data_IF_828960468125
#
_entry.id   IF_828960468125
#
_cell.length_a   1.000
_cell.length_b   1.000
_cell.length_c   1.000
_cell.angle_alpha   90.00
_cell.angle_beta   90.00
_cell.angle_gamma   90.00
#
_symmetry.space_group_name_H-M   'P 1'
#
loop_
_entity.id
_entity.type
_entity.pdbx_description
1 polymer ?
#
# COMPACT_ATOMS: atom_id res chain seq x y z
N UNK A 1 9.16 22.62 -13.91
CA UNK A 1 9.22 20.99 -13.21
C UNK A 1 8.10 20.49 -12.84
N UNK A 2 7.26 20.03 -13.56
CA UNK A 2 6.40 18.64 -13.44
C UNK A 2 6.90 17.36 -12.35
N UNK A 3 6.55 17.63 -11.23
CA UNK A 3 7.04 16.41 -10.19
C UNK A 3 5.79 15.63 -10.14
N UNK A 4 6.17 14.19 -11.01
CA UNK A 4 5.39 13.06 -11.20
C UNK A 4 5.45 12.22 -9.43
N UNK A 5 3.93 12.15 -9.24
CA UNK A 5 3.76 11.41 -8.29
C UNK A 5 3.35 10.05 -8.26
N UNK A 6 3.24 8.99 -8.07
CA UNK A 6 2.56 7.41 -8.69
C UNK A 6 1.65 6.77 -7.59
N UNK A 7 1.11 6.79 -8.51
CA UNK A 7 0.11 5.70 -7.83
C UNK A 7 -0.62 4.20 -8.17
N UNK A 8 -0.03 3.42 -7.62
CA UNK A 8 -0.06 2.03 -8.60
C UNK A 8 -1.30 1.34 -8.26
N UNK A 9 -2.27 1.12 -8.63
CA UNK A 9 -2.92 0.10 -8.67
C UNK A 9 -2.98 -0.85 -9.11
N UNK A 10 -2.16 -2.01 -8.69
CA UNK A 10 -2.26 -3.41 -9.07
C UNK A 10 -3.12 -4.03 -9.26
N UNK A 11 -3.85 -4.01 -9.78
CA UNK A 11 -4.99 -5.07 -9.96
C UNK A 11 -4.20 -6.00 -11.12
N UNK A 12 -4.00 -7.16 -10.16
CA UNK A 12 -3.22 -8.64 -10.26
C UNK A 12 -4.41 -9.44 -11.04
N UNK A 13 -4.48 -9.17 -12.89
CA UNK A 13 -5.44 -9.72 -13.31
C UNK A 13 -5.53 -11.29 -13.49
N UNK A 14 -4.10 -11.77 -13.69
CA UNK A 14 -4.36 -13.39 -13.96
C UNK A 14 -2.46 -13.86 -13.35
N UNK A 15 -2.65 -14.54 -12.50
CA UNK A 15 -1.50 -15.50 -12.46
C UNK A 15 -0.74 -15.32 -10.94
N UNK A 16 -0.90 -14.49 -9.90
CA UNK A 16 -0.56 -14.63 -8.38
C UNK A 16 -1.86 -15.72 -7.82
N UNK A 17 -1.86 -16.32 -7.41
CA UNK A 17 -2.69 -17.27 -6.74
C UNK A 17 -3.92 -16.13 -6.02
N UNK A 18 -4.67 -15.35 -6.99
CA UNK A 18 -5.71 -14.61 -6.75
C UNK A 18 -6.75 -14.82 -5.64
N UNK A 19 -7.00 -16.00 -5.47
CA UNK A 19 -7.72 -16.39 -4.45
C UNK A 19 -7.13 -16.09 -3.39
N UNK A 20 -5.98 -15.64 -2.63
CA UNK A 20 -5.20 -15.70 -1.48
C UNK A 20 -4.90 -14.08 -1.02
N UNK A 21 -4.98 -13.17 -2.12
CA UNK A 21 -4.70 -11.91 -2.05
C UNK A 21 -5.57 -10.71 -2.22
N UNK A 22 -6.33 -10.39 -0.71
CA UNK A 22 -6.97 -9.13 -1.28
C UNK A 22 -6.56 -8.29 -1.83
N UNK A 23 -7.40 -7.53 -2.10
CA UNK A 23 -8.03 -6.47 -3.13
C UNK A 23 -6.87 -5.27 -2.28
N UNK A 24 -6.29 -4.55 -3.12
CA UNK A 24 -5.50 -3.50 -2.42
C UNK A 24 -5.10 -2.41 -3.00
N UNK A 25 -4.59 -1.24 -2.65
CA UNK A 25 -4.02 -0.19 -2.73
C UNK A 25 -3.06 0.26 -2.82
N UNK A 26 -1.96 0.66 -3.97
CA UNK A 26 -0.46 1.24 -3.22
C UNK A 26 -0.33 2.57 -4.04
N UNK A 27 0.14 2.89 -2.74
CA UNK A 27 0.96 4.46 -3.16
C UNK A 27 2.32 4.94 -2.59
N UNK A 28 3.16 5.16 -3.32
CA UNK A 28 4.30 6.05 -3.62
C UNK A 28 4.62 7.39 -2.88
N UNK A 29 5.19 6.76 -1.87
CA UNK A 29 5.10 8.25 -0.78
C UNK A 29 6.48 8.85 -1.57
N UNK A 30 6.23 10.32 -1.00
CA UNK A 30 7.62 11.66 -1.59
C UNK A 30 8.88 11.11 -1.41
N UNK A 31 9.12 10.69 -0.31
CA UNK A 31 10.44 9.63 0.11
C UNK A 31 10.85 8.78 -1.53
N UNK A 32 9.85 7.67 -1.77
CA UNK A 32 10.11 6.57 -2.50
C UNK A 32 10.50 7.33 -3.67
N UNK A 33 9.79 8.37 -3.81
CA UNK A 33 9.87 9.15 -5.35
C UNK A 33 11.70 9.31 -5.76
N UNK A 34 12.38 9.66 -4.67
CA UNK A 34 13.90 9.68 -5.00
C UNK A 34 14.49 8.60 -5.19
N UNK A 35 14.02 7.46 -4.75
CA UNK A 35 14.76 5.71 -5.18
C UNK A 35 14.51 5.29 -6.19
N UNK A 36 13.06 5.83 -6.66
CA UNK A 36 12.18 4.95 -7.92
C UNK A 36 12.58 6.50 -8.90
N UNK A 37 13.34 7.54 -9.11
CA UNK A 37 13.33 8.42 -9.92
C UNK A 37 13.40 8.29 -11.24
N UNK A 38 14.47 7.14 -11.48
CA UNK A 38 14.52 6.35 -12.93
C UNK A 38 13.36 5.42 -12.95
N UNK A 39 12.98 4.79 -12.16
CA UNK A 39 11.69 3.89 -12.31
C UNK A 39 10.46 4.91 -12.81
N UNK A 40 10.61 6.41 -12.69
CA UNK A 40 9.06 7.18 -13.14
C UNK A 40 9.08 6.98 -14.72
N UNK A 41 10.24 6.70 -15.55
CA UNK A 41 10.08 6.19 -16.69
C UNK A 41 9.80 4.84 -17.16
N UNK A 42 10.09 4.14 -16.12
CA UNK A 42 10.24 3.04 -16.11
C UNK A 42 9.24 2.43 -14.97
N UNK A 43 8.02 1.82 -14.59
CA UNK A 43 6.99 1.53 -13.53
C UNK A 43 7.08 0.11 -13.22
N UNK A 44 7.88 -0.68 -14.17
CA UNK A 44 8.18 -1.84 -14.03
C UNK A 44 8.91 -2.64 -12.70
N UNK A 45 10.24 -0.89 -12.41
CA UNK A 45 10.92 -1.18 -11.11
C UNK A 45 10.08 -1.40 -9.77
N UNK A 46 9.15 -0.51 -10.07
CA UNK A 46 8.18 -0.05 -8.14
C UNK A 46 7.23 -1.21 -8.18
N UNK A 47 6.77 -1.61 -9.62
CA UNK A 47 5.93 -2.26 -9.52
C UNK A 47 6.56 -4.27 -8.71
N UNK A 48 7.85 -4.44 -9.77
CA UNK A 48 8.39 -5.32 -8.98
C UNK A 48 8.84 -5.67 -7.77
N UNK A 49 9.19 -4.49 -7.19
CA UNK A 49 9.17 -4.26 -5.57
C UNK A 49 7.91 -4.64 -4.91
N UNK A 50 7.24 -4.13 -5.23
CA UNK A 50 5.65 -4.44 -4.96
C UNK A 50 5.43 -5.58 -4.49
N UNK A 51 5.25 -6.49 -5.59
CA UNK A 51 5.04 -7.72 -6.01
C UNK A 51 6.14 -8.96 -5.40
N UNK A 52 7.37 -8.28 -5.01
CA UNK A 52 8.67 -8.74 -4.15
C UNK A 52 7.69 -8.92 -2.58
N UNK A 53 7.81 -7.69 -2.43
CA UNK A 53 7.02 -7.44 -0.47
C UNK A 53 5.56 -8.12 -0.66
N UNK A 54 4.57 -8.14 -1.82
CA UNK A 54 3.58 -9.03 -1.18
C UNK A 54 3.67 -11.02 -1.48
N UNK A 55 5.24 -11.14 -2.37
CA UNK A 55 5.27 -12.42 -2.41
C UNK A 55 6.03 -13.10 -0.54
N UNK A 56 6.36 -11.45 -0.13
CA UNK A 56 7.21 -12.05 1.35
C UNK A 56 6.21 -12.34 1.93
N UNK A 57 5.22 -11.30 1.90
CA UNK A 57 4.01 -11.38 3.31
C UNK A 57 3.40 -12.72 3.27
N UNK A 58 2.91 -13.11 1.71
CA UNK A 58 2.02 -14.32 1.21
C UNK A 58 2.82 -15.63 2.06
N UNK A 59 3.73 -15.45 1.83
CA UNK A 59 5.14 -16.99 2.44
C UNK A 59 4.63 -16.84 3.53
N UNK A 60 4.14 -15.91 4.85
CA UNK A 60 4.42 -15.86 5.78
C UNK A 60 3.39 -15.73 6.84
N UNK A 61 2.24 -15.27 6.15
CA UNK A 61 0.74 -15.02 7.04
C UNK A 61 -0.15 -15.46 5.43
N UNK A 62 -1.15 -16.19 6.26
CA UNK A 62 -2.15 -16.27 5.28
C UNK A 62 -3.06 -14.90 5.39
N UNK A 63 -2.59 -14.45 3.76
CA UNK A 63 -3.68 -13.16 3.39
C UNK A 63 -5.08 -13.24 3.37
N UNK A 64 -5.81 -14.55 3.54
CA UNK A 64 -7.18 -14.83 2.73
C UNK A 64 -8.46 -13.73 4.09
N UNK A 65 -7.37 -14.16 5.18
CA UNK A 65 -8.66 -13.70 6.42
C UNK A 65 -8.71 -11.79 6.54
N UNK A 66 -8.20 -11.40 5.60
CA UNK A 66 -8.26 -10.28 5.37
C UNK A 66 -9.25 -9.46 4.12
N UNK A 67 -9.78 -8.48 4.60
CA UNK A 67 -11.13 -8.02 3.28
C UNK A 67 -10.42 -6.92 2.26
N UNK A 68 -9.76 -6.18 2.78
CA UNK A 68 -8.41 -5.42 1.58
C UNK A 68 -7.10 -4.87 2.25
N UNK A 69 -6.52 -4.48 1.38
CA UNK A 69 -4.87 -3.82 1.75
C UNK A 69 -4.72 -2.75 1.36
N UNK A 70 -3.92 -1.86 2.53
CA UNK A 70 -3.24 -0.62 1.97
C UNK A 70 -2.05 -0.80 1.94
N UNK A 71 -1.00 -0.34 1.10
CA UNK A 71 -0.03 -0.35 0.95
C UNK A 71 0.88 0.75 0.61
N UNK A 72 2.36 1.37 1.34
CA UNK A 72 2.55 2.69 0.79
C UNK A 72 4.43 2.09 0.95
N UNK A 73 4.96 3.14 -0.29
CA UNK A 73 6.09 2.76 -0.23
C UNK A 73 6.53 3.74 0.08
N UNK A 74 8.07 3.81 0.22
CA UNK A 74 8.73 4.85 0.41
C UNK A 74 10.57 4.47 0.54
N UNK A 75 11.30 5.49 0.97
CA UNK A 75 12.59 5.17 1.81
C UNK A 75 13.01 5.55 2.91
N UNK A 76 13.49 4.71 3.47
CA UNK A 76 14.67 5.01 4.73
C UNK A 76 15.71 6.03 4.60
N UNK A 77 16.39 6.46 5.76
CA UNK A 77 17.03 7.50 5.95
C UNK A 77 18.55 6.54 5.20
N UNK A 78 18.56 5.72 5.00
CA UNK A 78 19.52 4.74 4.43
C UNK A 78 19.43 4.47 3.20
N UNK A 79 18.62 4.95 2.29
CA UNK A 79 17.96 4.34 0.89
C UNK A 79 17.61 3.28 0.62
N UNK A 80 17.01 2.37 1.78
CA UNK A 80 16.59 1.09 1.35
C UNK A 80 15.04 1.63 1.18
N UNK A 81 14.82 0.61 0.07
CA UNK A 81 13.56 0.44 -0.53
C UNK A 81 12.26 -0.05 0.62
N UNK A 82 11.61 0.50 1.31
CA UNK A 82 10.59 0.79 2.17
C UNK A 82 9.45 0.21 1.85
N UNK A 83 8.10 -0.90 2.40
CA UNK A 83 7.47 -0.90 2.30
C UNK A 83 6.09 -1.14 3.75
N UNK A 84 5.07 -0.47 3.52
CA UNK A 84 4.58 -0.25 4.85
C UNK A 84 3.02 -1.16 4.30
N UNK A 85 2.69 -2.26 4.42
CA UNK A 85 1.56 -2.67 4.43
C UNK A 85 0.33 -2.86 5.44
N UNK A 86 -0.41 -2.77 5.00
CA UNK A 86 -1.78 -2.14 5.90
C UNK A 86 -3.15 -2.81 5.41
N UNK A 87 -3.26 -4.38 6.51
CA UNK A 87 -3.74 -5.32 6.33
C UNK A 87 -5.21 -4.86 6.65
N UNK A 88 -6.52 -4.42 6.27
CA UNK A 88 -7.99 -4.69 7.28
C UNK A 88 -8.50 -6.15 7.67
N UNK A 89 -9.07 -5.76 8.32
CA UNK A 89 -10.11 -7.09 8.80
C UNK A 89 -11.35 -6.38 9.08
N UNK A 90 -12.64 -6.66 8.71
CA UNK A 90 -13.62 -6.08 9.14
C UNK A 90 -14.23 -6.72 10.62
N UNK A 91 -14.16 -6.29 11.46
CA UNK A 91 -15.15 -6.88 12.83
C UNK A 91 -16.53 -7.28 12.77
N UNK A 92 -16.87 -6.64 12.05
CA UNK A 92 -18.83 -6.76 11.70
C UNK A 92 -19.16 -7.07 10.14
N UNK A 93 -20.15 -7.71 9.88
CA UNK A 93 -20.52 -7.77 8.45
C UNK A 93 -20.85 -5.88 7.83
N UNK A 94 -21.58 -5.32 8.69
CA UNK A 94 -21.89 -3.92 8.90
C UNK A 94 -20.59 -2.85 7.86
N UNK A 95 -20.52 -2.76 6.82
CA UNK A 95 -19.95 -1.23 6.38
C UNK A 95 -20.87 -0.07 6.65
N UNK A 96 -19.57 0.81 7.15
CA UNK A 96 -18.59 0.25 7.34
C UNK A 96 -17.42 0.16 8.41
N UNK A 97 -18.34 0.24 9.23
CA UNK A 97 -17.90 -0.53 10.50
C UNK A 97 -16.47 0.18 10.93
N UNK A 98 -15.99 -0.70 12.22
CA UNK A 98 -14.81 -0.32 12.64
C UNK A 98 -13.79 -1.60 12.15
N UNK A 99 -13.27 -1.52 11.08
CA UNK A 99 -11.96 -2.89 10.82
C UNK A 99 -11.01 -2.64 11.93
N UNK A 100 -10.53 -4.24 12.32
CA UNK A 100 -8.93 -3.90 12.61
C UNK A 100 -7.65 -3.72 11.74
N UNK A 101 -6.73 -3.16 11.95
CA UNK A 101 -6.17 -2.79 11.11
C UNK A 101 -4.73 -3.82 11.58
N UNK A 102 -3.80 -4.62 11.02
CA UNK A 102 -2.71 -4.59 11.22
C UNK A 102 -1.27 -4.21 10.19
N UNK A 103 -0.16 -4.15 11.11
CA UNK A 103 0.95 -3.61 9.94
C UNK A 103 1.89 -4.80 9.76
N UNK A 104 2.12 -4.46 8.20
CA UNK A 104 3.52 -5.31 8.11
C UNK A 104 4.11 -4.62 7.33
N UNK A 105 5.55 -4.35 7.79
CA UNK A 105 6.67 -3.81 7.65
C UNK A 105 7.70 -4.52 6.88
N UNK A 106 8.04 -3.86 5.86
CA UNK A 106 9.36 -4.68 4.82
C UNK A 106 10.49 -3.71 4.68
N UNK A 107 11.89 -3.79 4.49
CA UNK A 107 12.79 -3.58 4.25
C UNK A 107 13.47 -4.06 2.89
N UNK A 108 13.47 -3.87 1.78
CA UNK A 108 14.59 -4.21 0.64
C UNK A 108 13.63 -6.12 0.56
N UNK A 109 12.27 -5.64 0.39
CA UNK A 109 11.37 -6.91 0.54
C UNK A 109 11.25 -7.80 1.06
N UNK A 110 12.07 -7.59 2.13
CA UNK A 110 12.35 -8.93 2.95
C UNK A 110 11.39 -8.22 4.67
N UNK A 111 10.39 -9.09 5.08
CA UNK A 111 9.52 -8.63 6.50
C UNK A 111 10.52 -8.14 7.72
N UNK A 112 10.79 -7.28 8.31
CA UNK A 112 11.24 -6.36 9.55
C UNK A 112 10.51 -7.14 10.38
N UNK A 113 10.99 -8.58 11.64
CA UNK A 113 10.49 -8.07 12.50
C UNK A 113 11.26 -7.81 13.58
N UNK A 114 9.43 -7.27 14.21
CA UNK A 114 10.04 -5.60 15.56
C UNK A 114 10.75 -6.59 16.33
N UNK A 115 11.22 -7.11 16.57
CA UNK A 115 11.96 -8.12 17.84
C UNK A 115 13.14 -7.38 18.20
N UNK A 116 14.04 -6.73 18.00
CA UNK A 116 15.37 -5.86 17.91
C UNK A 116 15.43 -4.49 18.41
N UNK A 117 14.70 -3.99 18.80
CA UNK A 117 14.97 -2.76 19.37
C UNK A 117 14.49 -1.34 18.23
N UNK A 118 13.19 -0.85 17.84
CA UNK A 118 12.48 0.43 17.01
C UNK A 118 14.02 0.76 16.69
N UNK A 119 13.53 1.09 15.35
CA UNK A 119 14.67 2.40 14.64
C UNK A 119 13.40 2.73 13.99
N UNK A 120 12.51 2.69 13.02
CA UNK A 120 11.60 3.12 12.37
C UNK A 120 10.48 2.22 11.59
N UNK A 121 9.57 2.99 11.94
CA UNK A 121 8.47 2.34 11.70
C UNK A 121 7.33 2.83 11.15
N UNK A 122 6.81 2.97 9.93
CA UNK A 122 6.19 3.70 9.18
C UNK A 122 7.12 5.31 8.27
N UNK A 123 6.42 5.74 7.39
CA UNK A 123 6.36 7.34 7.24
C UNK A 123 5.15 8.39 7.35
N UNK A 124 5.33 9.72 7.83
CA UNK A 124 4.50 10.20 8.06
C UNK A 124 3.22 10.74 6.77
N UNK A 125 3.78 10.37 5.17
CA UNK A 125 3.09 10.14 3.82
C UNK A 125 2.48 9.05 4.23
N UNK A 126 2.28 7.98 4.83
CA UNK A 126 1.54 6.68 4.83
C UNK A 126 0.71 6.77 6.26
N UNK A 127 1.11 7.82 7.05
CA UNK A 127 -0.06 8.27 8.30
C UNK A 127 -1.13 9.19 7.20
N UNK A 128 -0.99 10.14 6.74
CA UNK A 128 -2.00 10.88 5.81
C UNK A 128 -2.50 10.35 5.06
N UNK A 129 -1.85 9.28 3.92
CA UNK A 129 -2.48 8.84 3.37
C UNK A 129 -3.84 7.66 4.33
N UNK A 130 -3.17 6.93 5.15
CA UNK A 130 -4.62 6.26 6.03
C UNK A 130 -5.47 7.06 6.44
N UNK A 131 -5.32 8.07 6.89
CA UNK A 131 -6.02 9.19 7.67
C UNK A 131 -7.27 9.84 6.32
N UNK A 132 -6.82 9.90 5.02
CA UNK A 132 -7.61 9.86 3.82
C UNK A 132 -8.25 9.11 3.23
N UNK A 133 -7.72 7.76 3.54
CA UNK A 133 -8.82 6.41 3.33
C UNK A 133 -9.50 6.22 4.34
N UNK A 134 -9.51 6.50 5.66
CA UNK A 134 -10.31 6.29 6.38
C UNK A 134 -11.55 7.17 6.69
N UNK A 135 -11.66 8.29 6.17
CA UNK A 135 -12.33 9.34 5.85
C UNK A 135 -13.01 8.68 4.34
N UNK A 136 -12.69 8.46 3.80
CA UNK A 136 -13.21 8.11 2.58
C UNK A 136 -13.91 6.70 2.38
N UNK A 137 -13.40 5.59 3.27
CA UNK A 137 -14.16 5.02 3.75
C UNK A 137 -15.71 4.93 4.51
N UNK A 138 -15.49 6.25 5.47
CA UNK A 138 -16.79 5.90 6.16
C UNK A 138 -17.78 7.20 5.57
N UNK A 139 -17.55 7.55 4.26
CA UNK A 139 -17.97 8.34 3.09
C UNK A 139 -18.88 7.18 2.18
N UNK A 140 -17.69 6.30 1.63
CA UNK A 140 -18.59 5.20 0.55
C UNK A 140 -19.44 4.08 1.02
N UNK A 141 -20.57 3.37 0.34
CA UNK A 141 -21.36 2.91 0.80
C UNK A 141 -21.32 1.34 1.30
N UNK A 142 -19.95 0.82 0.26
CA UNK A 142 -19.63 -0.59 0.70
C UNK A 142 -18.35 -0.81 0.45
N UNK A 143 -17.50 -1.81 0.59
CA UNK A 143 -16.03 -2.21 0.42
C UNK A 143 -16.01 -1.69 -1.44
N UNK A 144 -16.76 -2.31 -2.42
CA UNK A 144 -16.53 -2.25 -3.88
C UNK A 144 -16.12 -1.13 -4.05
N UNK A 145 -17.08 -0.04 -3.79
CA UNK A 145 -17.16 1.58 -3.70
C UNK A 145 -16.16 2.15 -3.49
N UNK A 146 -15.82 1.50 -2.51
CA UNK A 146 -14.66 2.23 -1.25
C UNK A 146 -13.47 1.86 -2.65
N UNK A 147 -12.85 0.53 -2.32
CA UNK A 147 -11.86 0.15 -3.69
C UNK A 147 -11.87 0.69 -5.26
N UNK A 148 -12.86 1.31 -5.68
CA UNK A 148 -12.82 1.36 -7.24
C UNK A 148 -12.98 2.87 -7.18
N UNK A 149 -13.37 3.38 -6.23
CA UNK A 149 -13.13 5.58 -5.62
C UNK A 149 -12.06 5.58 -4.96
N UNK A 150 -10.99 5.82 -5.07
CA UNK A 150 -9.53 6.34 -4.40
C UNK A 150 -10.11 7.52 -3.94
N UNK A 151 -9.53 8.12 -2.79
CA UNK A 151 -10.16 9.10 -2.45
C UNK A 151 -9.31 10.34 -3.10
N UNK A 152 -9.47 11.54 -2.73
CA UNK A 152 -8.67 12.78 -3.21
C UNK A 152 -7.49 13.06 -2.19
N UNK A 153 -6.14 12.50 -2.39
CA UNK A 153 -5.02 12.59 -1.87
C UNK A 153 -4.59 14.15 -1.09
N UNK A 154 -4.99 15.01 -2.23
CA UNK A 154 -4.33 16.91 -1.90
C UNK A 154 -3.30 16.40 -2.69
N UNK A 155 -2.22 16.98 -1.88
CA UNK A 155 -0.67 17.74 -2.53
C UNK A 155 -0.34 15.97 -2.65
N UNK A 156 -0.44 15.20 -1.82
CA UNK A 156 -0.26 13.61 -2.22
C UNK A 156 -0.76 12.93 -3.38
N UNK A 157 -1.63 13.63 -4.32
CA UNK A 157 -2.30 13.06 -5.83
C UNK A 157 -1.34 12.31 -6.66
N UNK A 158 -1.86 11.62 -6.78
CA UNK A 158 -0.91 11.17 -7.99
C UNK A 158 -1.20 11.84 -9.43
N UNK A 159 0.04 12.20 -9.98
CA UNK A 159 -0.23 12.99 -11.22
C UNK A 159 -0.23 11.40 -12.50
N UNK A 160 -0.77 10.71 -12.23
CA UNK A 160 -1.27 9.75 -13.07
C UNK A 160 -1.89 8.52 -12.64
N UNK A 161 -3.27 8.43 -12.96
CA UNK A 161 -3.99 7.29 -12.64
C UNK A 161 -3.39 6.10 -13.35
N UNK A 162 -2.81 5.13 -13.22
CA UNK A 162 -2.77 3.58 -13.92
C UNK A 162 -3.79 2.48 -13.52
N UNK A 163 -4.60 1.91 -14.80
CA UNK A 163 -5.35 0.81 -14.27
C UNK A 163 -4.80 0.12 -15.18
N UNK A 164 -4.58 -1.25 -14.16
CA UNK A 164 -3.96 -2.74 -15.05
C UNK A 164 -4.90 -3.28 -15.46
#
# INVERSE_FOLDING_TARGET
>A
MTKTQLYLRINCPNGCREDKVPPHRLYLGESGKEIWKDAMGDFEDVHNFAMICLGSIIRLNDLSQFDYMLGVLWKDDDDKKMMDMFPYKMTSDIWPGNPTEYNFVLKNGVFVHENRGIREIGCETGDIIRAREAEHRRRSHNLLEFLNNPPHLGDLQPLNEFQC
#
